data_IF_083655448497
#
_entry.id   IF_083655448497
#
_cell.length_a   1.000
_cell.length_b   1.000
_cell.length_c   1.000
_cell.angle_alpha   90.00
_cell.angle_beta   90.00
_cell.angle_gamma   90.00
#
_symmetry.space_group_name_H-M   'P 1'
#
loop_
_entity.id
_entity.type
_entity.pdbx_description
1 polymer ?
#
# COMPACT_ATOMS: atom_id res chain seq x y z
N UNK A 1 10.24 5.91 -12.64
CA UNK A 1 10.93 6.66 -11.01
C UNK A 1 11.77 5.19 -10.45
N UNK A 2 11.36 4.27 -9.90
CA UNK A 2 12.37 3.36 -9.69
C UNK A 2 12.12 1.88 -10.35
N UNK A 3 12.95 1.17 -10.92
CA UNK A 3 13.17 0.36 -11.73
C UNK A 3 13.81 -0.93 -10.69
N UNK A 4 13.19 -1.99 -10.51
CA UNK A 4 14.22 -2.80 -10.21
C UNK A 4 13.95 -4.53 -11.27
N UNK A 5 15.03 -4.87 -11.94
CA UNK A 5 15.49 -5.73 -12.62
C UNK A 5 16.28 -6.93 -12.37
N UNK A 6 15.70 -8.06 -12.16
CA UNK A 6 15.99 -9.44 -12.19
C UNK A 6 17.01 -9.15 -10.52
N UNK A 7 15.96 -8.52 -9.29
CA UNK A 7 16.77 -8.43 -8.29
C UNK A 7 17.20 -9.72 -7.11
N UNK A 8 18.15 -10.08 -6.60
CA UNK A 8 18.38 -11.24 -5.58
C UNK A 8 18.94 -10.90 -4.72
N UNK A 9 18.62 -11.51 -3.64
CA UNK A 9 18.97 -11.18 -2.13
C UNK A 9 19.19 -12.66 -1.20
N UNK A 10 20.09 -13.13 -0.91
CA UNK A 10 20.54 -14.34 -0.23
C UNK A 10 21.48 -13.76 1.21
N UNK A 11 20.55 -14.14 2.20
CA UNK A 11 21.46 -14.23 3.32
C UNK A 11 21.72 -15.96 4.36
N UNK A 12 22.62 -16.33 4.01
CA UNK A 12 23.64 -17.20 4.27
C UNK A 12 23.14 -18.09 2.92
N UNK A 13 22.25 -19.68 3.88
CA UNK A 13 21.86 -20.25 2.50
C UNK A 13 20.01 -19.69 2.12
N UNK A 14 19.66 -18.85 2.87
CA UNK A 14 18.36 -18.19 2.93
C UNK A 14 17.92 -17.65 1.53
N UNK A 15 17.42 -17.75 0.37
CA UNK A 15 17.72 -17.04 -0.78
C UNK A 15 16.27 -15.69 -0.35
N UNK A 16 16.06 -14.64 -0.17
CA UNK A 16 15.15 -13.99 -0.09
C UNK A 16 14.79 -13.09 -0.66
N UNK A 17 15.15 -12.59 -2.02
CA UNK A 17 14.22 -12.12 -2.95
C UNK A 17 15.08 -12.81 -4.12
N UNK A 18 14.58 -13.43 -4.89
CA UNK A 18 14.26 -14.18 -5.96
C UNK A 18 13.74 -13.41 -7.21
N UNK A 19 14.59 -13.04 -8.24
CA UNK A 19 14.02 -12.54 -9.51
C UNK A 19 13.01 -11.42 -9.46
N UNK A 20 13.35 -10.49 -8.51
CA UNK A 20 12.47 -9.56 -8.71
C UNK A 20 12.25 -8.36 -9.53
N UNK A 21 11.55 -8.52 -10.35
CA UNK A 21 11.23 -7.53 -11.14
C UNK A 21 9.57 -6.25 -10.91
N UNK A 22 10.22 -4.76 -10.18
CA UNK A 22 9.14 -3.94 -10.30
C UNK A 22 9.86 -3.06 -10.97
N UNK A 23 8.20 -1.88 -11.32
CA UNK A 23 8.96 -1.08 -12.17
C UNK A 23 7.49 0.06 -11.16
N UNK A 24 8.05 1.39 -10.78
CA UNK A 24 7.07 2.33 -10.01
C UNK A 24 6.99 3.37 -10.23
N UNK A 25 6.23 4.01 -11.29
CA UNK A 25 6.15 5.51 -11.72
C UNK A 25 6.36 6.58 -11.34
N UNK A 26 6.57 7.80 -10.78
CA UNK A 26 6.56 8.94 -10.92
C UNK A 26 5.31 9.56 -9.95
N UNK A 27 5.74 9.75 -8.96
CA UNK A 27 4.22 10.21 -8.22
C UNK A 27 3.35 9.58 -7.80
N UNK A 28 3.70 8.04 -7.73
CA UNK A 28 2.72 6.81 -7.55
C UNK A 28 2.67 6.42 -6.41
N UNK A 29 1.50 6.57 -6.04
CA UNK A 29 1.54 5.48 -4.58
C UNK A 29 1.52 3.98 -4.66
N UNK A 30 2.69 3.25 -4.42
CA UNK A 30 3.13 1.92 -4.77
C UNK A 30 2.97 0.98 -3.57
N UNK A 31 2.42 -0.24 -3.73
CA UNK A 31 2.30 -0.85 -2.12
C UNK A 31 3.00 -2.15 -2.58
N UNK A 32 3.70 -2.63 -1.71
CA UNK A 32 4.19 -4.08 -1.38
C UNK A 32 3.44 -4.99 -0.43
N UNK A 33 2.79 -5.92 -0.89
CA UNK A 33 2.02 -6.78 -0.08
C UNK A 33 2.63 -7.87 0.31
N UNK A 34 2.60 -8.52 1.40
CA UNK A 34 3.17 -10.16 1.90
C UNK A 34 2.80 -10.35 2.91
N UNK A 35 3.18 -11.79 3.40
CA UNK A 35 3.09 -12.27 4.47
C UNK A 35 4.53 -12.12 5.53
N UNK A 36 4.32 -12.09 6.71
CA UNK A 36 5.66 -11.77 7.06
C UNK A 36 6.87 -12.21 7.07
N UNK A 37 8.23 -12.25 7.00
CA UNK A 37 9.07 -12.95 6.25
C UNK A 37 9.11 -13.40 4.60
N UNK A 38 8.12 -12.48 3.77
CA UNK A 38 8.23 -12.45 2.36
C UNK A 38 9.47 -11.55 1.41
N UNK A 39 9.82 -10.58 2.42
CA UNK A 39 11.41 -10.07 1.83
C UNK A 39 10.90 -8.63 1.50
N UNK A 40 9.74 -8.28 1.83
CA UNK A 40 9.45 -7.01 1.78
C UNK A 40 10.28 -5.99 2.17
N UNK A 41 10.56 -5.84 3.79
CA UNK A 41 11.52 -4.77 4.06
C UNK A 41 12.76 -5.19 3.71
N UNK A 42 13.61 -6.22 3.12
CA UNK A 42 14.29 -6.26 2.50
C UNK A 42 14.70 -6.17 1.04
N UNK A 43 13.87 -6.07 0.52
CA UNK A 43 13.68 -5.09 -0.86
C UNK A 43 13.37 -3.50 -0.77
N UNK A 44 12.54 -3.03 0.35
CA UNK A 44 12.96 -1.76 0.84
C UNK A 44 13.87 -1.29 1.06
N UNK A 45 14.74 -1.69 1.51
CA UNK A 45 16.31 -1.54 1.85
C UNK A 45 17.28 -2.05 1.01
N UNK A 46 16.68 -2.35 -0.13
CA UNK A 46 17.54 -2.83 -1.34
C UNK A 46 17.69 -1.10 -1.95
N UNK A 47 16.29 -0.63 -2.53
CA UNK A 47 16.27 0.89 -2.84
C UNK A 47 16.85 1.64 -2.54
N UNK A 48 17.07 2.02 -1.44
CA UNK A 48 17.46 2.73 -0.55
C UNK A 48 18.98 2.26 -0.23
N UNK A 49 19.57 1.06 -0.63
CA UNK A 49 20.81 1.35 -0.62
C UNK A 49 20.94 0.33 1.04
N UNK A 50 20.51 0.38 2.02
CA UNK A 50 20.39 0.21 3.49
C UNK A 50 20.46 -1.35 3.46
N UNK A 51 20.74 -2.09 2.78
CA UNK A 51 20.83 -3.38 2.18
C UNK A 51 21.47 -3.46 0.51
N UNK A 52 22.22 -4.27 0.59
CA UNK A 52 22.79 -4.62 -0.63
C UNK A 52 22.07 -5.92 -1.17
N UNK A 53 21.68 -5.90 -2.62
CA UNK A 53 21.46 -6.67 -3.67
C UNK A 53 22.37 -7.89 -3.91
N UNK A 54 22.47 -9.22 -4.42
CA UNK A 54 23.60 -10.50 -4.87
C UNK A 54 23.56 -10.36 -6.44
N UNK A 55 22.82 -9.77 -6.66
CA UNK A 55 22.47 -9.86 -8.41
C UNK A 55 21.37 -8.67 -9.09
N UNK A 56 21.59 -8.64 -10.12
CA UNK A 56 20.37 -7.82 -10.60
C UNK A 56 20.54 -6.34 -10.81
N UNK A 57 19.54 -5.47 -11.02
CA UNK A 57 20.03 -3.88 -11.08
C UNK A 57 18.72 -3.62 -10.26
N UNK A 58 18.94 -2.18 -9.47
CA UNK A 58 18.01 -1.22 -8.97
C UNK A 58 18.53 0.15 -9.57
N UNK A 59 17.71 0.97 -10.03
CA UNK A 59 17.95 2.14 -10.67
C UNK A 59 16.70 2.82 -9.47
N UNK A 60 16.90 4.27 -9.41
CA UNK A 60 16.35 5.01 -8.66
C UNK A 60 16.75 6.65 -9.18
N UNK A 61 15.38 7.12 -9.92
CA UNK A 61 15.30 8.60 -10.62
C UNK A 61 16.74 8.24 -11.75
N UNK A 62 16.95 7.21 -12.06
CA UNK A 62 18.01 7.20 -13.20
C UNK A 62 19.25 6.95 -12.51
N UNK A 63 19.32 6.80 -11.32
CA UNK A 63 20.79 6.33 -10.12
C UNK A 63 20.77 4.81 -10.46
N UNK A 64 22.02 4.42 -10.51
CA UNK A 64 21.96 3.01 -9.91
C UNK A 64 22.22 3.02 -8.54
N UNK A 65 21.37 1.97 -7.37
CA UNK A 65 22.03 1.92 -6.36
C UNK A 65 22.97 0.76 -6.16
N UNK A 66 23.66 1.54 -5.97
CA UNK A 66 25.57 1.43 -5.79
C UNK A 66 26.09 0.61 -3.97
N UNK A 67 27.00 0.08 -4.05
CA UNK A 67 27.91 0.06 -2.98
C UNK A 67 28.63 1.15 -2.26
N UNK A 68 28.67 1.84 -3.48
CA UNK A 68 29.77 3.36 -3.30
C UNK A 68 29.08 4.44 -2.24
N UNK A 69 29.99 4.39 -1.04
CA UNK A 69 29.19 5.24 -0.07
C UNK A 69 28.40 6.40 0.07
N UNK A 70 28.94 7.26 -1.37
CA UNK A 70 29.11 8.78 -1.87
C UNK A 70 27.91 8.72 -2.50
N UNK A 71 27.52 7.67 -3.32
CA UNK A 71 26.83 7.56 -4.34
C UNK A 71 25.25 7.57 -3.63
N UNK A 72 25.45 6.17 -2.88
CA UNK A 72 24.50 5.91 -1.87
C UNK A 72 23.94 7.35 -0.74
N UNK A 73 25.12 8.25 -0.09
CA UNK A 73 24.52 9.35 0.68
C UNK A 73 23.66 10.53 -0.42
N UNK A 74 24.60 10.42 -1.55
CA UNK A 74 23.35 11.23 -2.98
C UNK A 74 21.95 11.00 -3.12
N UNK A 75 22.15 9.53 -3.19
CA UNK A 75 20.90 8.83 -3.89
C UNK A 75 20.17 8.86 -2.92
N UNK A 76 20.21 9.00 -1.18
CA UNK A 76 19.28 9.05 0.32
C UNK A 76 18.93 10.57 0.63
N UNK A 77 19.44 11.63 -0.14
CA UNK A 77 19.52 13.03 0.08
C UNK A 77 17.96 12.66 -0.29
N UNK A 78 17.33 12.11 -1.40
CA UNK A 78 16.53 12.96 -2.20
C UNK A 78 14.94 11.23 -1.57
N UNK A 79 15.59 10.63 -0.78
CA UNK A 79 14.62 9.69 -0.13
C UNK A 79 14.42 10.01 1.18
N UNK A 80 12.59 10.10 2.01
CA UNK A 80 12.50 9.76 2.99
C UNK A 80 12.26 8.72 3.08
N UNK A 81 12.68 7.80 4.51
CA UNK A 81 12.78 6.64 4.62
C UNK A 81 11.59 6.45 6.54
N UNK A 82 10.60 6.10 6.59
CA UNK A 82 9.67 6.12 7.52
C UNK A 82 9.67 4.49 8.03
N UNK A 83 10.14 4.12 9.03
CA UNK A 83 10.79 3.00 9.70
C UNK A 83 9.43 2.73 11.10
N UNK A 84 9.25 1.00 10.97
CA UNK A 84 8.01 0.27 11.81
C UNK A 84 7.93 0.84 13.27
N UNK A 85 9.01 1.39 13.78
CA UNK A 85 9.05 1.55 15.15
C UNK A 85 9.79 3.48 15.56
N UNK A 86 9.05 3.88 14.26
CA UNK A 86 9.20 5.39 14.73
C UNK A 86 10.38 6.00 14.34
N UNK A 87 11.78 5.07 15.55
CA UNK A 87 13.24 5.40 15.33
C UNK A 87 13.78 7.08 15.50
N UNK A 88 12.56 7.89 16.50
CA UNK A 88 12.74 8.90 16.82
C UNK A 88 14.26 8.93 18.13
N UNK A 89 14.89 9.77 18.09
CA UNK A 89 15.75 10.13 19.10
C UNK A 89 15.05 10.33 20.91
N UNK A 90 14.95 9.61 21.42
CA UNK A 90 14.33 9.82 23.29
C UNK A 90 14.85 11.36 23.47
N UNK A 91 15.89 11.60 23.29
CA UNK A 91 16.72 12.65 24.00
C UNK A 91 16.35 13.82 23.33
N UNK A 92 15.66 14.43 21.76
CA UNK A 92 15.73 15.36 21.46
C UNK A 92 13.83 15.35 21.51
N UNK A 93 13.17 16.50 21.49
CA UNK A 93 11.95 17.03 21.37
C UNK A 93 11.50 16.85 19.83
N UNK A 94 10.33 16.96 19.27
CA UNK A 94 9.75 17.19 17.84
C UNK A 94 10.57 17.91 17.50
N UNK A 95 10.74 19.36 17.52
CA UNK A 95 11.16 20.24 16.52
C UNK A 95 13.12 19.56 16.31
N UNK A 96 13.76 18.90 17.28
CA UNK A 96 15.30 18.78 16.92
C UNK A 96 15.35 17.26 16.47
N UNK A 97 14.40 16.19 16.47
CA UNK A 97 13.76 15.04 15.66
C UNK A 97 13.73 15.16 14.19
N UNK A 98 12.64 16.18 13.87
CA UNK A 98 12.30 16.90 12.07
C UNK A 98 13.84 17.07 11.68
N UNK A 99 13.93 18.27 12.54
CA UNK A 99 15.50 19.27 11.72
C UNK A 99 16.55 17.89 11.79
N UNK A 100 16.79 17.26 12.68
CA UNK A 100 17.85 16.33 12.68
C UNK A 100 18.49 15.53 10.72
N UNK A 101 17.78 15.33 9.97
CA UNK A 101 18.25 15.51 8.94
C UNK A 101 19.25 16.70 8.46
N UNK A 102 18.59 17.82 8.15
CA UNK A 102 19.09 19.07 7.89
C UNK A 102 20.40 19.22 8.54
N UNK A 103 20.87 18.79 9.75
CA UNK A 103 22.37 19.12 10.24
C UNK A 103 23.03 17.81 9.52
N UNK A 104 22.96 16.66 9.31
CA UNK A 104 23.24 15.85 8.42
C UNK A 104 24.08 16.16 7.06
N UNK A 105 23.22 17.00 6.46
CA UNK A 105 23.42 17.76 5.17
C UNK A 105 24.52 19.46 5.49
N UNK A 106 24.14 19.58 6.93
CA UNK A 106 25.21 20.91 6.96
C UNK A 106 24.44 22.10 7.23
N UNK A 107 23.13 21.89 7.09
CA UNK A 107 21.98 23.22 7.08
C UNK A 107 22.03 23.25 8.53
N UNK A 108 22.08 24.94 8.75
CA UNK A 108 21.69 25.03 10.46
C UNK A 108 20.12 24.94 10.40
N UNK A 109 19.67 24.45 11.54
CA UNK A 109 18.18 24.24 12.00
C UNK A 109 17.91 25.90 12.47
N UNK A 110 18.51 26.37 13.14
CA UNK A 110 18.77 27.56 13.22
C UNK A 110 18.38 28.77 12.24
N UNK A 111 19.08 28.57 11.33
CA UNK A 111 18.58 29.37 10.15
C UNK A 111 17.13 30.09 9.97
N UNK A 112 16.60 31.10 9.50
CA UNK A 112 14.96 31.55 9.48
C UNK A 112 14.24 30.67 8.41
N UNK A 113 15.24 29.85 6.94
CA UNK A 113 14.52 28.93 5.92
C UNK A 113 14.27 27.81 6.88
N UNK A 114 14.95 27.05 7.52
CA UNK A 114 15.03 26.39 8.21
C UNK A 114 14.47 26.13 8.67
N UNK A 115 13.62 27.06 9.86
CA UNK A 115 12.87 26.79 11.07
C UNK A 115 12.03 27.00 10.46
N UNK A 116 11.70 28.20 9.64
CA UNK A 116 9.78 28.06 8.66
C UNK A 116 9.31 26.74 7.73
N UNK A 117 10.51 25.88 7.47
CA UNK A 117 10.47 24.68 6.94
C UNK A 117 9.53 23.42 7.82
N UNK A 118 10.63 23.55 9.15
CA UNK A 118 9.89 22.62 10.25
C UNK A 118 9.16 23.03 10.53
N UNK A 119 8.75 24.08 11.01
CA UNK A 119 7.59 24.67 11.14
C UNK A 119 6.20 24.18 10.39
N UNK A 120 6.25 24.87 9.24
CA UNK A 120 5.36 24.62 8.10
C UNK A 120 4.94 22.75 8.25
N UNK A 121 6.22 21.81 8.41
CA UNK A 121 6.01 20.71 8.24
C UNK A 121 5.03 19.79 9.70
N UNK A 122 5.58 20.75 10.83
CA UNK A 122 4.62 20.68 12.22
C UNK A 122 3.44 20.68 11.71
N UNK A 123 2.95 22.12 11.08
CA UNK A 123 1.59 22.23 11.07
C UNK A 123 0.85 21.21 10.24
N UNK A 124 1.66 21.00 9.16
CA UNK A 124 1.13 19.86 7.71
C UNK A 124 0.73 18.42 8.46
N UNK A 125 1.40 18.08 9.81
CA UNK A 125 1.21 16.75 10.44
C UNK A 125 0.31 16.87 11.44
N UNK A 126 0.00 18.37 12.11
CA UNK A 126 -1.35 18.47 13.29
C UNK A 126 -0.03 18.64 14.91
N UNK A 127 1.25 18.40 14.91
CA UNK A 127 1.40 18.72 16.16
C UNK A 127 2.09 20.38 16.86
N UNK A 128 1.46 21.04 16.09
CA UNK A 128 1.68 22.68 16.29
C UNK A 128 1.91 22.86 18.35
N UNK A 129 0.72 22.16 18.81
CA UNK A 129 1.14 22.08 19.97
C UNK A 129 2.02 21.41 20.75
N UNK A 130 2.90 20.59 19.77
CA UNK A 130 3.77 19.43 20.92
C UNK A 130 4.93 20.22 20.22
N UNK A 131 5.89 21.25 19.77
CA UNK A 131 7.41 21.30 19.27
C UNK A 131 8.23 20.75 20.27
N UNK A 132 7.96 21.11 21.38
CA UNK A 132 9.13 20.58 22.65
C UNK A 132 8.99 19.55 23.18
N UNK A 133 7.56 18.81 22.51
CA UNK A 133 7.31 17.38 23.47
C UNK A 133 8.76 16.27 23.18
N UNK A 134 8.91 15.55 24.26
CA UNK A 134 9.63 14.89 24.01
C UNK A 134 9.03 13.32 23.46
N UNK A 135 9.47 12.27 22.55
CA UNK A 135 9.12 11.22 22.31
C UNK A 135 8.41 10.27 23.20
N UNK A 136 8.70 10.18 24.86
CA UNK A 136 8.28 9.64 25.77
C UNK A 136 6.47 10.39 25.81
N UNK A 137 6.46 11.20 25.86
CA UNK A 137 5.43 11.74 26.16
C UNK A 137 4.42 11.99 24.87
N UNK A 138 4.38 11.52 23.80
CA UNK A 138 3.93 11.14 22.53
C UNK A 138 3.11 9.57 22.61
N UNK A 139 1.93 9.88 21.56
CA UNK A 139 1.04 8.55 21.72
C UNK A 139 1.83 8.25 20.32
N UNK A 140 1.33 7.05 20.20
CA UNK A 140 1.82 5.73 18.62
C UNK A 140 1.98 6.72 17.47
N UNK A 141 0.33 7.48 17.36
CA UNK A 141 -0.26 8.18 16.08
C UNK A 141 1.23 9.60 16.09
N UNK A 142 1.26 10.44 17.15
CA UNK A 142 2.06 11.49 17.28
C UNK A 142 3.54 11.11 16.83
N UNK A 143 4.54 9.91 17.30
CA UNK A 143 5.47 9.46 16.48
C UNK A 143 5.54 9.01 15.52
N UNK A 144 4.58 8.32 14.73
CA UNK A 144 4.29 8.56 13.79
C UNK A 144 4.20 9.58 12.91
N UNK A 145 3.50 10.81 13.52
CA UNK A 145 3.79 12.14 12.51
C UNK A 145 4.85 12.71 12.37
N UNK A 146 5.48 12.69 13.65
CA UNK A 146 6.85 13.11 14.05
C UNK A 146 7.80 12.68 12.53
N UNK A 147 7.92 11.09 12.70
CA UNK A 147 8.54 10.05 11.72
C UNK A 147 8.31 10.56 9.92
N UNK A 148 7.04 11.13 9.95
CA UNK A 148 6.75 11.87 8.40
C UNK A 148 7.43 12.85 8.20
N UNK A 149 7.02 14.02 9.17
CA UNK A 149 7.19 15.25 8.97
C UNK A 149 9.07 15.05 8.78
N UNK A 150 10.04 14.62 9.67
CA UNK A 150 11.19 14.15 9.42
C UNK A 150 11.73 13.50 8.34
N UNK A 151 10.74 12.74 7.67
CA UNK A 151 11.02 11.90 6.72
C UNK A 151 11.25 13.26 5.43
N UNK A 152 10.33 14.31 5.60
CA UNK A 152 9.90 15.21 4.62
C UNK A 152 10.84 16.62 4.34
N UNK A 153 11.22 16.30 5.78
CA UNK A 153 12.28 18.14 5.83
C UNK A 153 13.57 17.97 4.92
N UNK A 154 13.93 16.90 4.21
CA UNK A 154 14.67 17.13 2.95
C UNK A 154 13.70 17.78 1.45
N UNK A 155 13.26 17.61 1.67
CA UNK A 155 12.05 17.90 -0.19
C UNK A 155 11.95 16.63 -0.50
N UNK A 156 12.11 15.24 -0.24
CA UNK A 156 12.43 13.89 -0.76
C UNK A 156 11.45 13.81 -1.68
N UNK A 157 12.06 13.53 -3.29
CA UNK A 157 11.01 12.85 -4.00
C UNK A 157 10.39 11.38 -3.95
N UNK A 158 10.72 10.89 -2.84
CA UNK A 158 10.41 9.46 -2.93
C UNK A 158 10.25 9.38 -1.36
N UNK A 159 9.15 8.74 -0.75
CA UNK A 159 8.77 8.36 0.81
C UNK A 159 8.88 6.84 0.71
N UNK A 160 9.89 6.31 1.50
CA UNK A 160 9.56 4.72 1.84
C UNK A 160 9.46 4.87 2.96
N UNK A 161 7.84 3.30 2.61
CA UNK A 161 7.23 3.26 3.99
C UNK A 161 7.75 1.77 4.46
N UNK A 162 8.23 1.32 5.57
CA UNK A 162 8.58 0.37 5.80
C UNK A 162 7.15 0.31 7.34
N UNK A 163 6.25 -0.58 7.29
CA UNK A 163 4.71 -1.43 7.81
C UNK A 163 4.79 0.21 8.64
N UNK A 164 4.56 1.20 7.87
CA UNK A 164 4.13 2.63 8.89
C UNK A 164 3.31 2.84 9.81
N UNK A 165 2.13 1.73 9.59
CA UNK A 165 0.85 1.66 10.41
C UNK A 165 0.80 0.23 11.42
N UNK A 166 1.60 -0.56 11.34
CA UNK A 166 1.82 -1.71 11.58
C UNK A 166 1.27 -2.21 13.35
N UNK A 167 2.18 -0.37 14.05
CA UNK A 167 1.70 -0.59 15.18
C UNK A 167 0.50 0.27 15.72
N UNK A 168 -0.05 0.68 14.96
CA UNK A 168 -1.21 1.49 15.34
C UNK A 168 -2.26 1.04 15.40
N UNK A 169 -3.54 1.40 16.57
CA UNK A 169 -4.81 1.24 16.35
C UNK A 169 -5.47 1.16 14.85
N UNK A 170 -6.79 1.08 14.41
CA UNK A 170 -7.17 1.12 12.93
C UNK A 170 -7.99 2.97 12.68
N UNK A 171 -8.38 3.74 13.94
CA UNK A 171 -8.78 5.04 13.22
C UNK A 171 -7.89 5.52 13.23
N UNK A 172 -6.50 5.32 14.49
CA UNK A 172 -5.60 6.36 13.64
C UNK A 172 -4.13 5.64 12.50
N UNK A 173 -4.50 4.35 11.93
CA UNK A 173 -3.86 3.89 10.73
C UNK A 173 -4.77 4.96 9.81
N UNK A 174 -6.33 4.95 9.75
CA UNK A 174 -6.71 5.86 8.53
C UNK A 174 -6.40 7.12 9.24
N UNK A 175 -6.08 7.71 9.93
CA UNK A 175 -5.38 9.54 10.21
C UNK A 175 -4.37 9.43 9.12
N UNK A 176 -3.20 8.47 9.86
CA UNK A 176 -1.93 8.40 8.83
C UNK A 176 -2.10 8.42 7.56
N UNK A 177 -3.04 7.45 6.97
CA UNK A 177 -3.59 7.17 5.68
C UNK A 177 -3.28 8.48 4.87
N UNK A 178 -4.72 8.89 5.51
CA UNK A 178 -5.20 10.27 5.01
C UNK A 178 -4.14 11.49 4.79
N UNK A 179 -2.85 11.47 6.04
CA UNK A 179 -1.95 12.67 6.16
C UNK A 179 -0.82 11.66 5.07
N UNK A 180 -0.67 10.56 4.80
CA UNK A 180 0.18 10.29 3.51
C UNK A 180 -0.43 11.07 2.59
N UNK A 181 -1.35 10.68 2.12
CA UNK A 181 -2.12 10.80 0.45
C UNK A 181 -2.24 12.37 0.45
N UNK A 182 -2.44 13.34 1.38
CA UNK A 182 -2.38 14.95 1.28
C UNK A 182 -0.85 15.26 1.33
N UNK A 183 0.05 14.42 1.51
CA UNK A 183 1.52 14.91 1.50
C UNK A 183 1.66 14.71 0.07
N UNK A 184 1.29 13.24 -0.59
CA UNK A 184 1.56 12.96 -1.81
C UNK A 184 0.66 14.03 -3.24
N UNK A 185 -0.61 14.15 -2.53
CA UNK A 185 -1.41 15.33 -3.33
C UNK A 185 -0.85 16.54 -3.35
N UNK A 186 -0.61 17.15 -2.19
CA UNK A 186 0.50 18.06 -2.19
C UNK A 186 2.17 18.64 -2.77
N UNK A 187 2.80 17.34 -2.48
CA UNK A 187 3.70 17.33 -2.64
C UNK A 187 4.46 17.05 -4.25
N UNK A 188 3.06 16.09 -4.36
CA UNK A 188 3.54 15.22 -6.12
C UNK A 188 4.65 14.00 -6.04
N UNK A 189 4.81 13.82 -4.85
CA UNK A 189 5.71 12.59 -4.10
C UNK A 189 5.35 11.07 -4.49
N UNK A 190 6.47 10.04 -4.90
CA UNK A 190 6.37 8.95 -5.26
C UNK A 190 6.40 8.02 -4.02
N UNK A 191 5.28 7.61 -3.54
CA UNK A 191 5.40 6.74 -1.89
C UNK A 191 5.60 5.40 -2.20
N UNK A 192 6.63 4.64 -1.69
CA UNK A 192 6.18 3.34 -1.27
C UNK A 192 6.31 2.30 -0.63
N UNK A 193 4.87 1.71 -0.20
CA UNK A 193 4.36 1.45 1.14
C UNK A 193 4.72 0.18 1.37
N UNK A 194 5.42 -0.71 1.91
CA UNK A 194 5.50 -2.19 2.70
C UNK A 194 4.71 -2.41 3.37
N UNK A 195 3.66 -3.15 3.71
CA UNK A 195 2.41 -3.52 4.34
C UNK A 195 2.30 -5.15 4.44
N UNK A 196 1.54 -5.56 5.21
CA UNK A 196 0.77 -6.82 5.30
C UNK A 196 -0.65 -6.53 5.60
N UNK A 197 -1.14 -5.19 5.86
CA UNK A 197 -2.16 -4.75 6.35
C UNK A 197 -3.16 -4.60 4.77
N UNK A 198 -4.29 -5.37 4.32
CA UNK A 198 -4.90 -4.89 3.07
C UNK A 198 -5.74 -3.92 3.00
N UNK A 199 -6.19 -3.30 4.12
CA UNK A 199 -7.03 -1.85 3.96
C UNK A 199 -5.85 -0.94 3.64
N UNK A 200 -4.60 -0.77 4.22
CA UNK A 200 -3.51 0.11 3.52
C UNK A 200 -3.80 0.52 2.27
N UNK A 201 -3.22 -0.77 1.61
CA UNK A 201 -3.11 -1.33 0.43
C UNK A 201 -4.69 -0.59 -0.49
N UNK A 202 -6.07 -0.94 -0.21
CA UNK A 202 -6.68 -0.63 -0.39
C UNK A 202 -7.66 1.01 -0.37
N UNK A 203 -7.25 1.55 0.70
CA UNK A 203 -7.02 2.95 1.50
C UNK A 203 -6.37 3.96 0.34
N UNK A 204 -5.33 3.52 -0.25
CA UNK A 204 -4.72 4.64 -0.86
C UNK A 204 -3.37 3.95 -2.02
N UNK A 205 -3.00 3.30 -1.91
CA UNK A 205 -2.25 2.94 -3.29
C UNK A 205 -2.90 2.20 -4.55
N UNK A 206 -2.31 2.62 -5.73
CA UNK A 206 -3.02 3.28 -7.45
C UNK A 206 -2.32 2.05 -7.52
N UNK A 207 -1.33 1.08 -7.45
CA UNK A 207 -0.70 -0.37 -7.74
C UNK A 207 -0.38 -0.94 -6.46
N UNK A 208 0.08 -2.28 -6.65
CA UNK A 208 0.52 -3.03 -5.68
C UNK A 208 0.65 -4.36 -6.20
N UNK A 209 1.84 -4.41 -5.89
CA UNK A 209 2.89 -6.54 -5.61
C UNK A 209 2.76 -6.79 -4.84
N UNK A 210 2.30 -8.07 -4.60
CA UNK A 210 1.58 -9.24 -4.13
C UNK A 210 3.14 -9.87 -4.25
N UNK A 211 3.91 -10.15 -2.83
CA UNK A 211 5.11 -10.71 -2.73
C UNK A 211 5.34 -11.83 -1.85
N UNK A 212 5.28 -13.19 -2.31
CA UNK A 212 5.38 -14.54 -1.54
C UNK A 212 6.58 -15.11 -1.85
N UNK A 213 7.08 -15.15 -0.22
CA UNK A 213 8.62 -16.17 -0.42
C UNK A 213 9.47 -15.94 -1.67
N UNK A 214 9.67 -14.62 -1.79
CA UNK A 214 10.72 -13.51 -2.54
C UNK A 214 10.23 -13.62 -3.79
N UNK A 215 9.01 -13.58 -4.42
CA UNK A 215 8.68 -14.04 -5.52
C UNK A 215 7.52 -12.97 -5.87
N UNK A 216 7.65 -12.01 -6.72
CA UNK A 216 6.88 -11.13 -7.17
C UNK A 216 5.64 -12.43 -7.80
N UNK A 217 4.30 -12.02 -6.90
CA UNK A 217 2.83 -13.47 -7.57
C UNK A 217 1.61 -12.86 -8.23
N UNK A 218 1.57 -11.38 -8.15
CA UNK A 218 0.87 -10.79 -9.14
C UNK A 218 1.39 -9.11 -8.84
N UNK A 219 0.95 -8.30 -9.92
CA UNK A 219 1.16 -7.03 -9.69
C UNK A 219 -0.03 -6.21 -10.58
N UNK A 220 -0.62 -5.21 -9.88
CA UNK A 220 -1.98 -4.49 -10.79
C UNK A 220 -2.81 -3.16 -9.68
N UNK A 221 -3.38 -3.18 -10.24
CA UNK A 221 -4.37 -1.92 -9.20
C UNK A 221 -5.13 -3.06 -8.03
N UNK A 222 -5.25 -2.11 -7.03
CA UNK A 222 -6.16 -3.11 -6.00
C UNK A 222 -6.98 -3.81 -6.22
N UNK A 223 -7.88 -2.62 -6.84
CA UNK A 223 -9.22 -3.49 -7.22
C UNK A 223 -9.43 -4.26 -8.13
N UNK A 224 -8.86 -4.38 -8.87
CA UNK A 224 -8.40 -5.95 -10.19
C UNK A 224 -8.00 -6.56 -9.47
N UNK A 225 -7.01 -6.66 -8.41
CA UNK A 225 -6.41 -7.78 -7.59
C UNK A 225 -7.46 -8.52 -6.50
N UNK A 226 -7.72 -7.84 -5.97
CA UNK A 226 -8.86 -7.96 -4.68
C UNK A 226 -10.19 -7.99 -5.36
N UNK A 227 -10.88 -7.74 -6.57
CA UNK A 227 -12.28 -8.09 -6.79
C UNK A 227 -12.25 -9.47 -7.61
N UNK A 228 -11.05 -9.30 -8.56
CA UNK A 228 -11.02 -10.52 -9.51
C UNK A 228 -9.84 -11.08 -8.72
N UNK A 229 -9.55 -11.67 -7.59
CA UNK A 229 -8.24 -12.46 -7.36
C UNK A 229 -8.14 -13.81 -8.18
N UNK A 230 -6.99 -14.17 -8.76
CA UNK A 230 -6.60 -15.58 -9.09
C UNK A 230 -6.69 -16.53 -7.99
N UNK A 231 -6.52 -17.82 -8.44
CA UNK A 231 -6.72 -18.71 -7.43
C UNK A 231 -5.09 -18.68 -6.29
N UNK A 232 -4.50 -17.92 -7.02
CA UNK A 232 -2.73 -17.61 -5.75
C UNK A 232 -3.21 -16.69 -4.69
N UNK A 233 -4.04 -15.69 -4.92
CA UNK A 233 -4.09 -14.06 -4.82
C UNK A 233 -5.48 -14.74 -3.69
N UNK A 234 -6.14 -15.28 -4.16
CA UNK A 234 -7.31 -16.29 -3.30
C UNK A 234 -6.65 -16.68 -2.06
N UNK A 235 -5.61 -17.55 -2.15
CA UNK A 235 -4.93 -18.35 -1.12
C UNK A 235 -4.32 -17.51 -0.52
N UNK A 236 -3.41 -16.44 -1.20
CA UNK A 236 -2.75 -15.58 -0.42
C UNK A 236 -4.08 -14.89 0.79
N UNK A 237 -4.71 -14.38 0.28
CA UNK A 237 -5.72 -13.80 1.09
C UNK A 237 -6.55 -14.20 2.35
N UNK A 238 -6.32 -16.26 2.22
CA UNK A 238 -7.03 -16.77 3.01
C UNK A 238 -9.13 -17.06 2.71
N UNK A 239 -8.79 -16.54 1.56
CA UNK A 239 -10.43 -16.94 0.88
C UNK A 239 -10.52 -18.50 0.41
N UNK A 240 -9.89 -19.37 0.44
CA UNK A 240 -10.29 -20.84 0.17
C UNK A 240 -11.11 -21.36 1.07
N UNK A 241 -12.17 -21.79 0.27
CA UNK A 241 -13.29 -22.80 0.99
C UNK A 241 -14.49 -21.84 1.41
N UNK A 242 -14.88 -21.16 0.67
CA UNK A 242 -16.40 -20.72 0.93
C UNK A 242 -17.64 -21.49 0.99
N UNK A 243 -18.25 -21.93 1.89
CA UNK A 243 -19.30 -22.83 1.43
C UNK A 243 -20.09 -22.48 0.79
N UNK A 244 -20.58 -22.64 -0.31
CA UNK A 244 -21.56 -22.76 -1.14
C UNK A 244 -22.40 -23.91 -1.29
N UNK A 245 -23.75 -23.65 -1.54
CA UNK A 245 -24.09 -24.50 -2.12
C UNK A 245 -23.92 -25.70 -2.60
N UNK A 246 -24.08 -27.45 -2.38
CA UNK A 246 -23.89 -27.91 -3.55
C UNK A 246 -24.65 -28.27 -4.73
N UNK A 247 -25.93 -27.68 -4.38
CA UNK A 247 -27.06 -28.19 -5.33
C UNK A 247 -27.65 -26.51 -6.46
N UNK A 248 -28.17 -26.40 -7.46
CA UNK A 248 -27.90 -25.85 -7.95
C UNK A 248 -26.66 -25.04 -8.89
N UNK A 249 -26.90 -23.57 -9.25
CA UNK A 249 -25.39 -23.16 -9.90
C UNK A 249 -24.97 -21.75 -9.37
N UNK A 250 -23.92 -21.79 -8.49
CA UNK A 250 -23.39 -20.57 -7.96
C UNK A 250 -22.93 -19.60 -8.60
N UNK A 251 -23.20 -18.18 -8.79
CA UNK A 251 -22.87 -17.50 -10.05
C UNK A 251 -22.53 -16.28 -9.13
N UNK A 252 -21.50 -15.91 -9.57
CA UNK A 252 -20.23 -14.48 -8.83
C UNK A 252 -20.80 -13.53 -9.68
N UNK A 253 -21.16 -12.35 -9.43
CA UNK A 253 -21.44 -11.15 -9.55
C UNK A 253 -20.32 -10.18 -9.22
N UNK A 254 -19.69 -9.25 -10.42
CA UNK A 254 -19.01 -8.35 -9.54
C UNK A 254 -19.42 -7.21 -10.05
N UNK A 255 -19.54 -6.15 -8.97
CA UNK A 255 -20.13 -4.68 -8.83
C UNK A 255 -18.67 -3.84 -8.94
N UNK A 256 -19.23 -2.84 -10.41
CA UNK A 256 -17.96 -1.71 -10.48
C UNK A 256 -18.52 -0.55 -10.00
N UNK A 257 -17.70 0.46 -9.99
CA UNK A 257 -18.16 2.04 -9.20
C UNK A 257 -19.51 2.92 -10.01
N UNK A 258 -20.05 2.67 -11.62
CA UNK A 258 -20.50 2.41 -12.43
C UNK A 258 -22.00 1.70 -12.34
N UNK A 259 -22.13 0.89 -11.47
CA UNK A 259 -23.16 -0.45 -11.20
C UNK A 259 -24.13 0.26 -9.99
N UNK A 260 -24.65 1.53 -9.85
CA UNK A 260 -25.74 1.99 -9.27
C UNK A 260 -27.13 1.65 -9.91
N UNK A 261 -27.89 0.95 -10.48
CA UNK A 261 -28.69 -0.26 -10.82
C UNK A 261 -29.05 -1.44 -9.90
N UNK A 262 -30.51 -1.25 -9.73
CA UNK A 262 -30.36 -2.30 -8.41
C UNK A 262 -31.02 -3.55 -9.53
N UNK A 263 -29.90 -4.51 -10.10
CA UNK A 263 -30.07 -5.60 -11.46
C UNK A 263 -30.22 -6.50 -10.33
N UNK A 264 -29.92 -6.78 -8.96
CA UNK A 264 -30.46 -8.27 -8.41
C UNK A 264 -32.07 -8.32 -8.52
N UNK A 265 -32.31 -7.08 -7.84
CA UNK A 265 -33.99 -7.24 -7.55
C UNK A 265 -34.82 -6.69 -8.78
N UNK A 266 -33.84 -6.51 -9.80
CA UNK A 266 -34.74 -6.28 -11.36
C UNK A 266 -34.50 -7.41 -12.10
N UNK A 267 -33.28 -8.51 -11.76
CA UNK A 267 -33.53 -10.12 -12.69
C UNK A 267 -34.55 -10.49 -11.75
N UNK A 268 -34.87 -10.65 -10.61
CA UNK A 268 -35.66 -11.47 -9.63
C UNK A 268 -37.41 -11.35 -10.40
N UNK A 269 -37.91 -9.89 -10.61
CA UNK A 269 -38.75 -9.48 -11.21
C UNK A 269 -39.01 -9.82 -12.76
N UNK A 270 -37.84 -9.43 -12.88
CA UNK A 270 -37.93 -9.58 -15.03
C UNK A 270 -38.08 -10.82 -15.45
N UNK A 271 -37.00 -11.79 -14.69
CA UNK A 271 -36.98 -13.46 -15.14
C UNK A 271 -38.39 -14.12 -13.97
N UNK A 272 -38.48 -13.62 -13.48
CA UNK A 272 -40.01 -14.26 -12.49
C UNK A 272 -38.94 -15.50 -11.63
N UNK A 273 -38.44 -15.53 -11.25
CA UNK A 273 -37.41 -16.19 -10.49
C UNK A 273 -36.87 -16.13 -8.87
N UNK A 274 -37.12 -17.11 -8.10
CA UNK A 274 -35.82 -16.66 -6.61
C UNK A 274 -34.40 -17.35 -6.88
N UNK A 275 -33.77 -17.49 -6.06
CA UNK A 275 -32.30 -17.54 -5.98
C UNK A 275 -32.02 -17.26 -4.63
N UNK A 276 -31.20 -17.89 -4.10
CA UNK A 276 -30.63 -17.39 -2.92
C UNK A 276 -29.19 -16.87 -3.02
N UNK A 277 -28.78 -15.57 -1.96
CA UNK A 277 -27.78 -14.90 -1.83
C UNK A 277 -26.95 -15.80 -1.28
N UNK A 278 -25.84 -16.36 -1.10
CA UNK A 278 -24.82 -17.21 -0.36
C UNK A 278 -23.57 -16.81 0.41
N UNK A 279 -22.81 -15.76 -0.58
CA UNK A 279 -21.86 -14.80 -0.31
C UNK A 279 -21.92 -13.31 -0.81
N UNK A 280 -21.42 -12.26 -0.01
CA UNK A 280 -21.58 -11.53 -0.60
C UNK A 280 -20.78 -10.14 0.13
N UNK A 281 -19.87 -9.40 -0.60
CA UNK A 281 -18.63 -8.43 -0.05
C UNK A 281 -18.73 -7.08 -0.86
N UNK A 282 -18.69 -6.17 -0.11
CA UNK A 282 -18.71 -4.81 -0.17
C UNK A 282 -17.13 -4.48 0.09
N UNK A 283 -16.25 -3.69 -0.87
CA UNK A 283 -15.25 -3.40 -0.33
C UNK A 283 -14.83 -1.88 -0.92
N UNK A 284 -14.21 -0.99 -0.23
CA UNK A 284 -13.76 0.61 -0.40
C UNK A 284 -12.51 0.80 -0.92
N UNK A 285 -12.31 1.02 -1.83
CA UNK A 285 -11.15 1.27 -2.44
C UNK A 285 -10.72 3.13 -3.08
N UNK A 286 -9.71 3.71 -2.71
CA UNK A 286 -9.74 4.92 -2.93
C UNK A 286 -11.00 5.76 -2.67
N UNK A 287 -11.56 6.07 -3.70
CA UNK A 287 -12.29 6.88 -3.50
C UNK A 287 -13.86 6.08 -4.35
N UNK A 288 -14.03 4.84 -4.63
CA UNK A 288 -14.80 4.12 -5.24
C UNK A 288 -14.97 2.41 -4.17
N UNK A 289 -16.56 2.27 -4.48
CA UNK A 289 -16.99 1.04 -3.88
C UNK A 289 -16.85 0.35 -4.97
N UNK A 290 -16.49 -1.26 -4.77
CA UNK A 290 -16.50 -2.32 -5.79
C UNK A 290 -16.88 -2.97 -4.78
N UNK A 291 -17.74 -4.23 -5.51
CA UNK A 291 -18.68 -5.29 -4.93
C UNK A 291 -18.28 -6.45 -5.58
N UNK A 292 -18.94 -7.86 -4.98
CA UNK A 292 -18.91 -9.09 -5.48
C UNK A 292 -19.89 -9.78 -4.36
N UNK A 293 -20.62 -10.77 -5.18
CA UNK A 293 -22.28 -11.52 -4.80
C UNK A 293 -21.78 -12.45 -5.40
N UNK A 294 -22.71 -13.81 -4.66
CA UNK A 294 -22.65 -14.79 -5.10
C UNK A 294 -23.79 -15.04 -4.55
N UNK A 295 -24.99 -15.56 -5.94
CA UNK A 295 -26.25 -15.94 -6.12
C UNK A 295 -26.19 -17.70 -6.22
N UNK A 296 -27.17 -18.28 -5.71
CA UNK A 296 -27.45 -19.94 -6.30
C UNK A 296 -28.50 -19.59 -6.99
N UNK A 297 -28.90 -20.30 -7.73
CA UNK A 297 -30.14 -20.37 -8.67
C UNK A 297 -30.19 -22.00 -9.35
N UNK A 298 -31.56 -22.27 -9.51
CA UNK A 298 -31.51 -23.34 -10.13
C UNK A 298 -30.98 -23.81 -11.68
N UNK A 299 -30.57 -24.93 -11.74
CA UNK A 299 -30.31 -25.56 -12.81
C UNK A 299 -31.13 -24.77 -13.88
N UNK A 300 -32.45 -25.23 -14.06
CA UNK A 300 -33.28 -24.45 -15.02
C UNK A 300 -33.35 -23.10 -15.59
N UNK A 301 -33.08 -22.11 -14.63
CA UNK A 301 -33.11 -21.04 -14.73
C UNK A 301 -31.51 -20.24 -14.99
N UNK A 302 -30.42 -21.10 -14.88
CA UNK A 302 -29.44 -20.82 -14.97
C UNK A 302 -29.22 -20.12 -16.40
N UNK A 303 -30.01 -20.79 -17.52
CA UNK A 303 -29.36 -19.83 -19.02
C UNK A 303 -29.82 -18.29 -19.08
N UNK A 304 -31.35 -17.90 -18.40
CA UNK A 304 -32.20 -17.27 -18.33
C UNK A 304 -31.62 -15.84 -17.24
N UNK A 305 -30.40 -16.43 -16.34
CA UNK A 305 -29.91 -15.32 -15.76
C UNK A 305 -28.65 -15.16 -16.12
N UNK A 306 -27.55 -16.28 -16.98
CA UNK A 306 -26.32 -15.53 -17.46
C UNK A 306 -26.76 -14.98 -18.83
N UNK A 307 -27.67 -15.09 -19.73
CA UNK A 307 -28.35 -14.30 -20.42
C UNK A 307 -28.41 -12.60 -19.91
N UNK A 308 -29.15 -12.28 -19.03
CA UNK A 308 -29.89 -11.46 -18.62
C UNK A 308 -28.33 -10.53 -18.21
N UNK A 309 -27.72 -11.20 -17.51
CA UNK A 309 -26.35 -10.49 -17.03
C UNK A 309 -25.26 -9.78 -17.91
N UNK A 310 -25.21 -11.01 -18.47
CA UNK A 310 -25.01 -10.65 -20.13
C UNK A 310 -25.66 -9.10 -20.86
N UNK A 311 -26.73 -9.42 -20.69
CA UNK A 311 -27.58 -8.26 -21.44
C UNK A 311 -27.04 -7.18 -20.17
N UNK A 312 -27.68 -6.70 -19.11
CA UNK A 312 -26.84 -5.75 -18.56
C UNK A 312 -25.85 -5.10 -18.40
N UNK A 313 -24.62 -6.06 -18.93
CA UNK A 313 -23.26 -5.99 -18.77
C UNK A 313 -22.60 -5.90 -17.67
N UNK A 314 -22.95 -7.10 -16.65
CA UNK A 314 -22.74 -7.36 -15.45
C UNK A 314 -21.63 -8.60 -15.70
N UNK A 315 -20.47 -8.27 -15.03
CA UNK A 315 -19.10 -9.17 -15.15
C UNK A 315 -19.96 -10.25 -13.81
N UNK A 316 -19.76 -11.44 -14.71
CA UNK A 316 -19.93 -12.45 -13.86
C UNK A 316 -19.04 -13.88 -13.86
N UNK A 317 -19.35 -14.85 -13.20
CA UNK A 317 -18.35 -16.14 -13.29
C UNK A 317 -18.79 -17.20 -13.14
N UNK A 318 -19.17 -18.52 -13.22
CA UNK A 318 -19.46 -19.57 -12.67
C UNK A 318 -18.95 -20.21 -11.79
N UNK A 319 -19.20 -20.46 -10.76
CA UNK A 319 -18.21 -21.43 -10.14
C UNK A 319 -18.46 -22.69 -9.71
#
# INVERSE_FOLDING_TARGET
MIDLVNVRKTFGSLEVLKDINIHIEQGEIYGIIGQSGAGKSTLLRCINGLETYDSGKIVVDGKLVTTDKNELRQLRKDMGMIFQNFNLLSRLDVYDNIALPLRFWGIDPKSKEAQDKIHNLIELVGLSDKVHAKPASLSGGQKQRVAIARALVNDPKILLCDEATSALDPRITKEILSLLQKVHDELGITIVVVTHQMEVVKQICQRVAFLKHGVVLAEGKPEELFVHPSNDIKKFLGEEGQALPTTGVNVQLFFTEDSNEPVITEMARELGIDFSICWGKLEEFRTNVFGSLVINVSEKDKKQVLDYLSQKQVKWEVL
#
